data_IF_963469516091
#
_entry.id   IF_963469516091
#
_cell.length_a   1.000
_cell.length_b   1.000
_cell.length_c   1.000
_cell.angle_alpha   90.00
_cell.angle_beta   90.00
_cell.angle_gamma   90.00
#
_symmetry.space_group_name_H-M   'P 1'
#
loop_
_entity.id
_entity.type
_entity.pdbx_description
1 polymer ?
#
# COMPACT_ATOMS: atom_id res chain seq x y z
N UNK A 1 -6.33 -16.60 -6.83
CA UNK A 1 -6.98 -17.33 -8.02
C UNK A 1 -8.37 -16.46 -8.92
N UNK A 2 -8.57 -17.41 -10.18
CA UNK A 2 -9.17 -16.01 -10.85
C UNK A 2 -10.40 -15.49 -10.40
N UNK A 3 -10.77 -16.25 -9.51
CA UNK A 3 -12.30 -15.02 -8.59
C UNK A 3 -11.92 -13.48 -7.93
N UNK A 4 -10.21 -13.27 -8.27
CA UNK A 4 -10.46 -12.00 -7.90
C UNK A 4 -10.81 -10.74 -8.43
N UNK A 5 -10.90 -11.29 -9.50
CA UNK A 5 -12.31 -10.06 -10.70
C UNK A 5 -13.28 -9.74 -9.83
N UNK A 6 -14.42 -11.10 -9.14
CA UNK A 6 -15.33 -10.75 -8.64
C UNK A 6 -15.67 -10.09 -7.70
N UNK A 7 -14.50 -10.25 -6.50
CA UNK A 7 -13.75 -9.54 -5.35
C UNK A 7 -13.41 -7.84 -5.89
N UNK A 8 -12.60 -7.54 -6.61
CA UNK A 8 -12.42 -6.12 -7.32
C UNK A 8 -14.06 -5.75 -7.92
N UNK A 9 -14.78 -6.32 -8.62
CA UNK A 9 -15.82 -5.54 -9.17
C UNK A 9 -17.05 -5.07 -8.01
N UNK A 10 -16.78 -6.59 -7.02
CA UNK A 10 -17.53 -5.88 -5.74
C UNK A 10 -17.12 -4.48 -4.76
N UNK A 11 -15.90 -4.08 -4.61
CA UNK A 11 -14.86 -3.22 -3.78
C UNK A 11 -15.28 -2.39 -4.71
N UNK A 12 -15.13 -2.18 -6.03
CA UNK A 12 -15.36 -0.68 -6.31
C UNK A 12 -16.69 -0.46 -6.76
N UNK A 13 -17.44 -1.36 -6.55
CA UNK A 13 -19.25 -0.86 -6.53
C UNK A 13 -19.41 -0.25 -4.90
N UNK A 14 -18.46 -0.51 -3.61
CA UNK A 14 -18.36 0.19 -2.55
C UNK A 14 -17.79 0.82 -2.73
N UNK A 15 -16.44 1.37 -3.06
CA UNK A 15 -15.94 2.23 -3.42
C UNK A 15 -16.93 3.87 -4.04
N UNK A 16 -17.32 3.34 -5.08
CA UNK A 16 -18.32 4.45 -5.72
C UNK A 16 -19.41 4.90 -4.95
N UNK A 17 -19.97 3.89 -4.13
CA UNK A 17 -21.26 4.60 -3.03
C UNK A 17 -20.44 5.25 -2.24
N UNK A 18 -19.18 4.89 -1.43
CA UNK A 18 -18.78 6.46 -0.91
C UNK A 18 -18.21 7.02 -1.03
N UNK A 19 -17.79 7.46 -2.73
CA UNK A 19 -17.55 8.38 -3.24
C UNK A 19 -18.69 9.39 -3.49
N UNK A 20 -19.48 8.59 -3.95
CA UNK A 20 -21.31 9.52 -3.80
C UNK A 20 -21.07 10.06 -2.55
N UNK A 21 -21.05 9.55 -1.29
CA UNK A 21 -21.48 9.83 -0.60
C UNK A 21 -20.75 11.01 0.37
N UNK A 22 -19.61 10.84 -0.31
CA UNK A 22 -18.19 12.14 -0.24
C UNK A 22 -18.61 13.06 -0.55
N UNK A 23 -18.75 12.87 -2.09
CA UNK A 23 -19.46 13.91 -2.99
C UNK A 23 -20.38 14.91 -2.78
N UNK A 24 -21.57 14.17 -2.20
CA UNK A 24 -23.16 14.96 -1.34
C UNK A 24 -22.60 15.79 -0.54
N UNK A 25 -21.72 15.13 0.76
CA UNK A 25 -20.85 15.55 1.43
C UNK A 25 -20.08 16.68 1.50
N UNK A 26 -19.31 16.77 0.93
CA UNK A 26 -19.08 17.97 0.34
C UNK A 26 -19.37 19.35 -0.47
N UNK A 27 -20.17 18.72 -1.14
CA UNK A 27 -21.25 19.87 -1.80
C UNK A 27 -22.36 20.74 -0.79
N UNK A 28 -22.43 19.88 0.84
CA UNK A 28 -23.02 20.26 1.86
C UNK A 28 -22.52 20.98 2.40
N UNK A 29 -21.46 21.37 3.07
CA UNK A 29 -20.23 22.36 3.63
C UNK A 29 -19.24 22.72 3.05
N UNK A 30 -19.44 23.67 2.87
CA UNK A 30 -18.48 24.57 2.12
C UNK A 30 -17.00 25.20 2.81
N UNK A 31 -16.42 24.38 3.97
CA UNK A 31 -16.12 25.22 5.05
C UNK A 31 -14.64 23.77 4.68
N UNK A 32 -13.13 24.14 4.73
CA UNK A 32 -12.17 23.57 5.09
C UNK A 32 -12.11 23.06 6.92
N UNK A 33 -13.15 22.42 7.34
CA UNK A 33 -12.79 21.25 7.79
C UNK A 33 -13.35 20.32 8.11
N UNK A 34 -11.97 19.70 8.28
CA UNK A 34 -11.25 18.15 8.72
C UNK A 34 -12.84 17.22 9.17
N UNK A 35 -13.17 16.21 8.74
CA UNK A 35 -14.33 15.16 9.31
C UNK A 35 -14.45 15.12 10.88
N UNK A 36 -13.44 15.83 11.26
CA UNK A 36 -13.92 15.98 13.02
C UNK A 36 -14.73 17.19 13.52
N UNK A 37 -14.61 18.29 12.61
CA UNK A 37 -15.78 19.32 12.95
C UNK A 37 -17.08 18.95 12.02
N UNK A 38 -17.11 18.41 11.03
CA UNK A 38 -18.09 17.04 11.15
C UNK A 38 -19.04 16.21 11.64
N UNK A 39 -18.57 15.14 12.48
CA UNK A 39 -18.44 14.67 13.31
C UNK A 39 -18.83 14.99 14.81
N UNK A 40 -18.47 16.48 15.05
CA UNK A 40 -18.82 17.17 16.37
C UNK A 40 -20.29 17.74 16.26
N UNK A 41 -20.61 18.27 15.39
CA UNK A 41 -21.59 18.67 14.89
C UNK A 41 -23.12 17.70 14.48
N UNK A 42 -22.70 17.14 13.73
CA UNK A 42 -23.70 16.01 14.18
C UNK A 42 -24.06 14.65 14.70
N UNK A 43 -22.83 14.26 15.51
CA UNK A 43 -22.94 12.90 16.21
C UNK A 43 -22.73 13.21 17.99
N UNK A 44 -21.86 14.70 18.12
CA UNK A 44 -21.80 15.10 19.50
C UNK A 44 -20.25 14.29 19.85
N UNK A 45 -19.56 15.14 20.31
CA UNK A 45 -18.25 15.07 20.95
C UNK A 45 -17.38 14.35 21.10
N UNK A 46 -17.84 13.11 21.91
CA UNK A 46 -17.10 11.73 22.01
C UNK A 46 -17.24 10.77 20.55
N UNK A 47 -17.88 10.65 19.68
CA UNK A 47 -18.15 10.13 18.52
C UNK A 47 -17.04 11.02 17.41
N UNK A 48 -16.93 12.35 17.49
CA UNK A 48 -15.78 12.92 16.80
C UNK A 48 -14.54 12.64 17.18
N UNK A 49 -14.04 12.54 18.67
CA UNK A 49 -12.88 12.78 19.35
C UNK A 49 -12.50 11.06 18.78
N UNK A 50 -13.28 9.91 19.30
CA UNK A 50 -13.17 8.63 18.49
C UNK A 50 -12.64 8.94 17.70
N UNK A 51 -13.27 8.95 16.27
CA UNK A 51 -13.44 9.19 15.32
C UNK A 51 -11.82 9.52 14.53
N UNK A 52 -11.48 10.67 14.85
CA UNK A 52 -10.49 11.51 15.03
C UNK A 52 -9.06 10.67 15.42
N UNK A 53 -9.07 10.16 16.66
CA UNK A 53 -7.67 9.31 16.94
C UNK A 53 -7.87 8.20 16.12
N UNK A 54 -8.58 7.53 15.87
CA UNK A 54 -8.71 6.46 14.95
C UNK A 54 -8.37 7.07 13.63
N UNK A 55 -8.62 8.13 12.82
CA UNK A 55 -8.21 8.28 11.27
C UNK A 55 -6.19 8.78 11.70
N UNK A 56 -6.22 9.31 13.24
CA UNK A 56 -4.67 9.13 13.33
C UNK A 56 -4.20 8.19 13.58
N UNK A 57 -4.17 7.04 13.71
CA UNK A 57 -4.12 5.89 14.09
C UNK A 57 -4.01 5.37 12.46
N UNK A 58 -4.58 5.16 12.10
CA UNK A 58 -4.83 4.89 10.51
C UNK A 58 -3.65 5.33 9.39
N UNK A 59 -3.46 6.81 9.69
CA UNK A 59 -2.39 7.22 8.83
C UNK A 59 -1.07 6.99 9.51
N UNK A 60 -0.61 6.70 10.45
CA UNK A 60 0.52 6.39 11.42
C UNK A 60 1.18 4.85 10.84
N UNK A 61 -0.63 3.90 10.95
CA UNK A 61 0.24 2.45 10.31
C UNK A 61 0.28 2.36 8.98
N UNK A 62 -0.66 3.31 8.03
CA UNK A 62 -1.00 3.61 6.24
C UNK A 62 0.91 3.90 6.28
N UNK A 63 1.42 4.95 6.76
CA UNK A 63 2.76 5.31 6.50
C UNK A 63 4.19 4.69 7.02
N UNK A 64 3.98 3.74 7.92
CA UNK A 64 4.39 2.61 8.39
C UNK A 64 4.99 1.42 7.47
N UNK A 65 3.86 1.20 6.98
CA UNK A 65 2.94 -0.24 5.80
C UNK A 65 3.84 0.15 4.64
N UNK A 66 3.83 1.70 4.03
CA UNK A 66 3.81 2.23 3.15
C UNK A 66 5.93 2.19 3.16
N UNK A 67 6.32 2.43 4.02
CA UNK A 67 7.80 2.62 3.85
C UNK A 67 8.54 1.31 3.91
N UNK A 68 7.64 0.47 5.05
CA UNK A 68 8.54 -0.82 4.83
C UNK A 68 8.60 -1.62 3.42
N UNK A 69 7.31 -1.64 2.72
CA UNK A 69 7.04 -1.76 1.38
C UNK A 69 8.36 -1.33 0.66
N UNK A 70 8.70 -0.04 0.50
CA UNK A 70 10.01 0.95 -0.07
C UNK A 70 10.62 0.42 0.15
N UNK A 71 10.88 0.12 1.51
CA UNK A 71 12.34 -0.31 2.15
C UNK A 71 12.84 -1.73 1.22
N UNK A 72 11.94 -2.35 1.39
CA UNK A 72 12.04 -3.65 0.57
C UNK A 72 11.98 -3.75 -1.16
N UNK A 73 11.28 -2.81 -1.23
CA UNK A 73 11.94 -2.81 -2.90
C UNK A 73 13.15 -2.25 -3.04
N UNK A 74 13.42 -1.52 -1.95
CA UNK A 74 14.78 -0.88 -2.31
C UNK A 74 16.35 -1.49 -2.20
N UNK A 75 15.59 -2.42 -0.97
CA UNK A 75 16.72 -3.49 -0.79
C UNK A 75 17.04 -4.77 -2.48
N UNK A 76 15.81 -5.25 -2.81
CA UNK A 76 15.54 -6.03 -3.62
C UNK A 76 15.91 -5.64 -5.23
N UNK A 77 16.40 -3.82 -5.37
CA UNK A 77 16.77 -3.00 -6.58
C UNK A 77 17.55 -3.24 -6.32
N UNK A 78 18.56 -3.24 -5.16
CA UNK A 78 19.74 -3.18 -5.08
C UNK A 78 20.59 -4.82 -5.08
N UNK A 79 19.88 -5.83 -4.80
CA UNK A 79 20.20 -7.02 -5.20
C UNK A 79 20.68 -7.57 -3.70
N UNK A 80 19.60 -7.38 -2.40
CA UNK A 80 19.68 -8.12 -1.24
C UNK A 80 20.75 -7.86 -0.30
N UNK A 81 22.04 -6.72 -1.16
CA UNK A 81 23.20 -6.74 -0.42
C UNK A 81 23.31 -6.29 0.81
N UNK A 82 22.58 -5.13 1.28
CA UNK A 82 22.24 -4.41 2.20
C UNK A 82 21.43 -5.90 3.39
N UNK A 83 20.34 -5.94 2.87
CA UNK A 83 19.91 -7.06 3.95
C UNK A 83 20.59 -7.58 4.08
N UNK A 84 21.97 -9.05 3.12
CA UNK A 84 22.37 -10.04 3.73
C UNK A 84 23.63 -8.95 4.77
N UNK A 85 24.06 -7.76 5.07
CA UNK A 85 25.12 -7.08 5.59
C UNK A 85 24.83 -6.73 7.40
N UNK A 86 22.92 -6.76 7.14
CA UNK A 86 22.28 -6.26 8.34
C UNK A 86 22.09 -7.57 8.77
N UNK A 87 21.54 -8.88 8.28
CA UNK A 87 21.09 -9.90 8.39
C UNK A 87 23.12 -10.75 9.39
N UNK A 88 24.60 -10.46 8.37
CA UNK A 88 25.16 -10.95 9.49
C UNK A 88 25.62 -10.52 10.76
N UNK A 89 25.33 -9.17 10.74
CA UNK A 89 25.42 -8.48 11.75
C UNK A 89 24.73 -8.25 12.79
N UNK A 90 23.25 -9.10 12.65
CA UNK A 90 22.48 -8.90 14.26
C UNK A 90 21.64 -10.37 14.53
N UNK A 91 21.94 -10.99 14.10
CA UNK A 91 21.08 -12.51 13.79
C UNK A 91 21.87 -12.93 15.12
N UNK A 92 22.22 -12.65 16.18
CA UNK A 92 23.03 -13.16 17.65
C UNK A 92 22.18 -13.05 18.48
N UNK A 93 21.04 -11.85 18.88
CA UNK A 93 20.49 -11.61 19.85
C UNK A 93 18.98 -10.78 20.17
N UNK A 94 18.07 -11.26 19.12
CA UNK A 94 16.93 -10.91 19.21
C UNK A 94 15.47 -11.76 19.18
N UNK A 95 14.78 -12.03 20.22
CA UNK A 95 13.69 -13.04 20.15
C UNK A 95 12.50 -12.36 18.79
N UNK A 96 11.49 -13.29 18.29
CA UNK A 96 10.95 -13.25 17.01
C UNK A 96 9.78 -12.52 16.89
N UNK A 97 9.35 -11.11 17.80
CA UNK A 97 8.58 -10.74 18.14
C UNK A 97 8.96 -9.30 17.22
N UNK A 98 10.11 -8.60 17.43
CA UNK A 98 10.73 -7.61 17.15
C UNK A 98 10.96 -8.05 15.53
N UNK A 99 11.15 -6.85 14.36
CA UNK A 99 11.77 -6.90 13.11
C UNK A 99 13.26 -7.15 13.30
N UNK A 100 13.43 -8.48 12.30
CA UNK A 100 14.97 -8.85 12.54
C UNK A 100 15.91 -7.61 12.59
N UNK A 101 16.07 -6.77 11.56
CA UNK A 101 16.32 -5.44 11.39
C UNK A 101 16.18 -4.25 11.56
N UNK A 102 16.85 -3.14 12.69
CA UNK A 102 16.84 -1.85 12.50
C UNK A 102 16.56 -1.38 11.24
N UNK A 103 15.67 -1.09 10.74
CA UNK A 103 15.37 -0.31 8.88
C UNK A 103 16.16 0.51 8.62
N UNK A 104 17.31 1.24 8.91
CA UNK A 104 18.17 2.77 8.65
C UNK A 104 17.59 3.18 7.64
N UNK A 105 17.34 2.07 6.35
CA UNK A 105 16.87 2.73 5.02
C UNK A 105 15.36 3.22 5.47
N UNK A 106 14.82 2.43 5.80
CA UNK A 106 13.11 2.78 6.34
C UNK A 106 13.03 4.20 6.92
N UNK A 107 14.01 4.12 7.94
CA UNK A 107 14.34 5.54 8.83
C UNK A 107 14.42 6.73 7.79
N UNK A 108 15.73 6.75 7.42
CA UNK A 108 16.06 7.41 6.01
C UNK A 108 14.99 7.81 5.51
N UNK A 109 14.36 6.92 4.72
CA UNK A 109 13.59 7.36 3.69
C UNK A 109 12.33 7.93 4.16
N UNK A 110 11.90 7.83 5.70
CA UNK A 110 10.74 9.10 6.36
C UNK A 110 11.06 9.77 6.54
N UNK A 111 12.47 10.33 7.20
CA UNK A 111 13.39 11.19 6.94
C UNK A 111 13.46 12.06 5.72
N UNK A 112 13.71 11.68 5.37
CA UNK A 112 13.16 12.70 3.74
C UNK A 112 12.32 12.86 3.50
N UNK A 113 10.78 12.00 3.85
CA UNK A 113 9.77 12.25 3.06
C UNK A 113 9.27 13.82 4.05
N UNK A 114 9.35 13.34 5.16
CA UNK A 114 9.18 14.33 6.35
C UNK A 114 9.82 15.64 6.01
N UNK A 115 11.21 15.56 5.84
CA UNK A 115 11.43 16.48 5.21
C UNK A 115 11.52 17.56 3.86
N UNK A 116 10.45 16.82 2.64
CA UNK A 116 10.08 16.72 1.57
C UNK A 116 8.36 17.62 2.02
N UNK A 117 7.97 17.29 3.24
CA UNK A 117 6.47 18.17 3.78
C UNK A 117 6.57 19.13 4.82
N UNK A 118 8.29 19.91 5.13
CA UNK A 118 8.97 21.42 5.66
C UNK A 118 9.23 21.72 4.67
N UNK A 119 9.80 21.24 4.10
CA UNK A 119 10.44 21.93 2.60
C UNK A 119 8.93 23.10 1.30
N UNK A 120 7.48 22.55 1.88
CA UNK A 120 6.66 23.75 1.58
C UNK A 120 5.77 22.85 0.36
N UNK A 121 4.55 23.31 0.79
CA UNK A 121 3.04 22.86 0.13
C UNK A 121 3.53 23.04 -1.90
N UNK A 122 4.07 24.33 -1.93
CA UNK A 122 4.08 23.96 -3.14
C UNK A 122 5.13 23.28 -4.29
N UNK A 123 6.22 22.80 -3.28
CA UNK A 123 7.09 21.95 -4.00
C UNK A 123 6.41 20.63 -3.41
N UNK A 124 5.48 20.11 -2.27
CA UNK A 124 4.82 18.96 -2.38
C UNK A 124 3.43 18.49 -3.56
N UNK A 125 3.15 19.44 -3.78
CA UNK A 125 1.84 19.44 -4.32
C UNK A 125 2.25 19.69 -6.05
N UNK A 126 3.49 19.72 -6.35
CA UNK A 126 4.50 19.41 -8.30
C UNK A 126 4.69 18.03 -7.95
N UNK A 127 5.45 17.72 -6.72
CA UNK A 127 6.07 16.17 -6.87
C UNK A 127 4.93 15.39 -6.52
N UNK A 128 3.35 15.86 -6.24
CA UNK A 128 2.71 14.53 -6.23
C UNK A 128 2.04 14.59 -7.29
N UNK A 129 2.23 16.00 -8.13
CA UNK A 129 1.47 15.53 -9.34
C UNK A 129 1.99 15.16 -10.53
N UNK A 130 3.59 14.66 -10.61
CA UNK A 130 4.07 14.21 -11.59
C UNK A 130 4.26 12.84 -10.89
N UNK A 131 4.41 12.62 -9.74
CA UNK A 131 4.45 10.85 -9.30
C UNK A 131 3.08 10.39 -9.22
N UNK A 132 1.93 11.13 -8.96
CA UNK A 132 0.74 10.50 -9.91
C UNK A 132 0.76 10.47 -11.41
N UNK A 133 1.19 11.20 -12.01
CA UNK A 133 1.29 10.84 -13.63
C UNK A 133 1.90 9.71 -14.08
N UNK A 134 3.33 9.28 -13.10
CA UNK A 134 4.22 8.46 -13.66
C UNK A 134 3.46 7.46 -13.28
N UNK A 135 2.73 7.30 -11.75
CA UNK A 135 1.54 5.83 -11.42
C UNK A 135 0.83 5.42 -12.74
N UNK A 136 -0.07 6.82 -13.14
CA UNK A 136 -0.82 6.21 -14.08
C UNK A 136 -0.52 6.28 -15.38
N UNK A 137 0.55 6.47 -15.70
CA UNK A 137 1.73 5.74 -16.87
C UNK A 137 1.79 4.39 -17.17
N UNK A 138 2.83 4.10 -15.56
CA UNK A 138 2.98 2.46 -15.24
C UNK A 138 1.59 1.85 -15.84
N UNK A 139 0.94 2.01 -14.35
CA UNK A 139 -0.99 1.10 -14.45
C UNK A 139 -1.55 1.34 -16.13
N UNK A 140 -1.30 2.53 -16.39
CA UNK A 140 -1.95 2.31 -17.93
C UNK A 140 -1.03 1.11 -18.82
N UNK A 141 0.30 0.94 -19.10
CA UNK A 141 0.95 -0.12 -19.28
C UNK A 141 0.85 -1.29 -19.29
N UNK A 142 0.81 -1.24 -18.39
CA UNK A 142 0.37 -2.68 -17.49
C UNK A 142 -0.51 -3.11 -17.76
N UNK A 143 -1.88 -2.42 -18.05
CA UNK A 143 -3.64 -2.64 -18.42
C UNK A 143 -3.04 -3.01 -20.28
N UNK A 144 -2.41 -2.21 -20.56
CA UNK A 144 -2.19 -2.75 -22.35
C UNK A 144 -1.86 -4.07 -22.66
N UNK A 145 -0.25 -3.97 -21.82
CA UNK A 145 0.30 -5.19 -22.02
C UNK A 145 -0.44 -6.71 -21.30
N UNK A 146 -0.97 -6.58 -21.02
CA UNK A 146 -1.78 -7.22 -19.80
C UNK A 146 -3.12 -7.51 -20.59
N UNK A 147 -3.89 -6.67 -21.57
CA UNK A 147 -4.98 -6.93 -22.74
C UNK A 147 -3.71 -7.45 -24.03
N UNK A 148 -2.53 -7.28 -24.17
CA UNK A 148 -2.05 -7.99 -25.57
C UNK A 148 -1.49 -9.53 -25.28
N UNK A 149 -1.24 -9.63 -23.67
CA UNK A 149 -0.33 -10.63 -23.45
C UNK A 149 -1.37 -11.72 -22.62
N UNK A 150 -2.51 -12.05 -22.32
CA UNK A 150 -3.37 -11.94 -21.47
C UNK A 150 -4.02 -13.41 -22.22
N UNK A 151 -3.73 -14.75 -22.16
CA UNK A 151 -4.35 -15.95 -22.20
C UNK A 151 -5.06 -16.37 -21.01
N UNK A 152 -6.32 -16.72 -22.04
CA UNK A 152 -7.61 -17.40 -21.57
C UNK A 152 -7.32 -18.53 -20.47
N UNK A 153 -6.60 -19.40 -21.33
CA UNK A 153 -6.02 -20.53 -20.60
C UNK A 153 -5.76 -20.25 -18.83
N UNK A 154 -4.94 -19.10 -18.10
CA UNK A 154 -4.71 -19.23 -16.98
C UNK A 154 -6.29 -19.05 -16.12
N UNK A 155 -6.98 -18.52 -16.83
CA UNK A 155 -8.23 -18.95 -15.86
C UNK A 155 -9.01 -19.92 -16.12
N UNK A 156 -8.65 -20.97 -16.15
CA UNK A 156 -8.90 -22.07 -16.85
C UNK A 156 -8.11 -23.38 -15.94
N UNK A 157 -7.84 -23.53 -14.76
CA UNK A 157 -6.84 -23.44 -14.02
C UNK A 157 -7.80 -25.25 -13.34
N UNK A 158 -7.02 -26.13 -14.41
CA UNK A 158 -7.74 -27.29 -14.13
C UNK A 158 -6.75 -28.22 -12.87
N UNK A 159 -7.50 -29.21 -12.21
CA UNK A 159 -6.92 -29.88 -11.10
C UNK A 159 -5.86 -30.14 -11.34
N UNK A 160 -5.36 -30.63 -12.57
CA UNK A 160 -3.74 -30.91 -13.12
C UNK A 160 -2.92 -30.05 -12.98
N UNK A 161 -3.23 -28.83 -12.97
CA UNK A 161 -2.26 -27.30 -13.17
C UNK A 161 -1.61 -27.53 -11.25
N UNK A 162 -2.92 -27.74 -10.49
CA UNK A 162 -2.99 -27.67 -9.38
C UNK A 162 -1.67 -29.17 -8.53
N UNK A 163 -1.38 -30.18 -9.67
CA UNK A 163 -0.99 -30.93 -8.93
C UNK A 163 0.53 -30.95 -9.62
N UNK A 164 0.85 -30.44 -10.51
CA UNK A 164 1.79 -30.08 -11.19
C UNK A 164 2.82 -29.00 -10.72
N UNK A 165 2.01 -28.01 -10.11
CA UNK A 165 2.67 -27.34 -9.29
C UNK A 165 3.09 -27.61 -7.41
N UNK A 166 2.47 -28.41 -7.36
CA UNK A 166 2.74 -29.37 -6.03
C UNK A 166 3.62 -30.39 -6.06
N UNK A 167 3.61 -31.32 -6.95
CA UNK A 167 4.64 -31.84 -7.80
C UNK A 167 5.96 -30.77 -7.97
N UNK A 168 6.09 -29.83 -8.49
CA UNK A 168 6.91 -29.80 -9.11
C UNK A 168 8.39 -28.48 -7.37
N UNK A 169 7.28 -28.88 -6.55
CA UNK A 169 7.59 -28.29 -4.79
C UNK A 169 8.89 -29.31 -4.22
N UNK A 170 7.61 -30.54 -4.44
CA UNK A 170 8.89 -31.83 -4.02
C UNK A 170 9.76 -32.11 -4.45
N UNK A 171 10.15 -32.04 -5.61
CA UNK A 171 11.35 -32.34 -6.38
C UNK A 171 12.45 -31.24 -6.24
N UNK A 172 12.19 -30.26 -6.20
CA UNK A 172 13.16 -29.21 -5.43
C UNK A 172 13.48 -28.84 -4.10
N UNK A 173 13.02 -29.84 -3.38
CA UNK A 173 13.38 -30.22 -2.04
C UNK A 173 13.59 -31.55 -1.83
N UNK A 174 14.36 -32.16 -2.81
CA UNK A 174 15.06 -33.16 -2.83
C UNK A 174 16.61 -33.14 -3.71
N UNK A 175 16.93 -32.27 -4.15
CA UNK A 175 18.41 -31.82 -4.34
C UNK A 175 18.92 -30.59 -3.26
#
# INVERSE_FOLDING_TARGET
>A
GPAIIISFLVAGLFALLSGFYFAEFGARVPCCGSVYLYSYVTMGQLHAFITGWNIILHFVLATAYLTRAWSYTFDSLIGNHISQVLEGTFSEHMPSFLAPYPDFVALALVLLMAGLLILGVHVTARVTKVSTGINALVLSFIIISGFIKGDLHNWQLTEQDYKLAASGSNDTSRL
#
